data_IF_933078556785
#
_entry.id   IF_933078556785
#
_cell.length_a   1.000
_cell.length_b   1.000
_cell.length_c   1.000
_cell.angle_alpha   90.00
_cell.angle_beta   90.00
_cell.angle_gamma   90.00
#
_symmetry.space_group_name_H-M   'P 1'
#
loop_
_entity.id
_entity.type
_entity.pdbx_description
1 polymer ?
#
# COMPACT_ATOMS: atom_id res chain seq x y z
N UNK A 1 -5.14 20.36 -5.44
CA UNK A 1 -4.34 19.51 -4.59
C UNK A 1 -3.78 18.24 -5.80
N UNK A 2 -2.26 18.23 -5.68
CA UNK A 2 -2.21 17.06 -6.59
C UNK A 2 -1.82 15.82 -5.97
N UNK A 3 -2.19 14.67 -5.88
CA UNK A 3 -1.84 13.33 -5.20
C UNK A 3 -2.10 12.38 -5.63
N UNK A 4 -0.95 12.02 -6.35
CA UNK A 4 -0.28 10.38 -7.12
C UNK A 4 -0.85 9.49 -6.13
N UNK A 5 -1.55 8.37 -6.63
CA UNK A 5 -1.77 7.55 -5.21
C UNK A 5 -1.33 6.06 -6.04
N UNK A 6 0.25 5.50 -5.14
CA UNK A 6 0.34 4.58 -5.95
C UNK A 6 0.35 3.13 -4.74
N UNK A 7 -0.31 2.32 -5.87
CA UNK A 7 -0.40 1.29 -5.20
C UNK A 7 -0.33 -0.70 -5.97
N UNK A 8 0.37 -1.32 -4.80
CA UNK A 8 0.53 -2.61 -5.36
C UNK A 8 -0.85 -4.17 -4.79
N UNK A 9 -1.07 -4.30 -6.11
CA UNK A 9 -1.92 -5.45 -6.18
C UNK A 9 -2.02 -7.02 -5.75
N UNK A 10 -1.76 -8.09 -4.73
CA UNK A 10 -1.51 -8.96 -4.83
C UNK A 10 -1.83 -9.75 -6.17
N UNK A 11 -3.30 -9.79 -6.65
CA UNK A 11 -3.59 -10.68 -7.49
C UNK A 11 -3.74 -9.59 -8.67
N UNK A 12 -2.95 -8.67 -8.86
CA UNK A 12 -3.24 -7.49 -9.70
C UNK A 12 -4.41 -7.55 -10.23
N UNK A 13 -5.60 -7.57 -9.55
CA UNK A 13 -6.81 -7.13 -9.46
C UNK A 13 -7.02 -5.13 -9.35
N UNK A 14 -6.82 -4.80 -10.87
CA UNK A 14 -6.83 -3.56 -11.31
C UNK A 14 -8.57 -2.51 -10.37
N UNK A 15 -9.60 -3.48 -9.89
CA UNK A 15 -10.29 -2.86 -9.20
C UNK A 15 -10.17 -2.54 -7.93
N UNK A 16 -9.33 -2.95 -7.38
CA UNK A 16 -8.58 -2.45 -6.17
C UNK A 16 -7.96 -0.69 -6.08
N UNK A 17 -7.88 -0.59 -7.43
CA UNK A 17 -7.00 0.80 -7.79
C UNK A 17 -8.49 1.85 -7.73
N UNK A 18 -8.94 1.47 -8.44
CA UNK A 18 -10.39 1.61 -8.88
C UNK A 18 -11.20 1.94 -7.81
N UNK A 19 -11.31 0.90 -6.83
CA UNK A 19 -12.58 1.13 -5.58
C UNK A 19 -11.95 2.20 -4.52
N UNK A 20 -10.81 2.54 -4.46
CA UNK A 20 -9.55 2.93 -3.69
C UNK A 20 -10.24 4.58 -4.11
N UNK A 21 -9.92 4.62 -5.56
CA UNK A 21 -10.12 6.23 -6.33
C UNK A 21 -11.63 6.53 -6.33
N UNK A 22 -12.60 5.68 -6.35
CA UNK A 22 -14.01 6.17 -5.82
C UNK A 22 -14.56 6.69 -4.39
N UNK A 23 -13.38 5.85 -3.46
CA UNK A 23 -13.93 6.11 -2.10
C UNK A 23 -12.94 7.33 -1.73
N UNK A 24 -12.15 7.59 -2.13
CA UNK A 24 -11.77 9.32 -1.76
C UNK A 24 -12.12 10.19 -2.34
N UNK A 25 -13.03 10.07 -3.51
CA UNK A 25 -13.54 10.72 -4.62
C UNK A 25 -15.01 11.00 -4.08
N UNK A 26 -15.78 10.00 -3.60
CA UNK A 26 -16.53 10.30 -2.56
C UNK A 26 -16.62 10.76 -1.28
N UNK A 27 -15.16 11.55 -0.87
CA UNK A 27 -15.33 12.09 0.40
C UNK A 27 -14.33 13.55 -0.19
N UNK A 28 -14.36 13.76 -1.55
CA UNK A 28 -13.87 14.91 -1.98
C UNK A 28 -12.45 15.28 -2.65
N UNK A 29 -11.61 13.97 -2.56
CA UNK A 29 -10.55 14.17 -2.31
C UNK A 29 -10.09 13.62 -3.87
N UNK A 30 -9.91 14.58 -4.98
CA UNK A 30 -9.22 13.94 -5.84
C UNK A 30 -7.71 13.26 -5.70
N UNK A 31 -7.72 11.99 -6.75
CA UNK A 31 -6.55 11.47 -6.58
C UNK A 31 -6.01 10.95 -7.71
N UNK A 32 -4.61 10.58 -7.99
CA UNK A 32 -4.28 10.50 -9.51
C UNK A 32 -3.73 9.09 -9.49
N UNK A 33 -4.68 7.78 -9.50
CA UNK A 33 -4.17 6.25 -9.04
C UNK A 33 -3.47 5.65 -10.22
N UNK A 34 -2.39 4.48 -9.99
CA UNK A 34 -1.43 4.30 -10.47
C UNK A 34 -1.14 3.15 -10.00
N UNK A 35 -0.81 1.90 -10.69
CA UNK A 35 -0.53 0.63 -9.91
C UNK A 35 1.03 0.82 -10.58
N UNK A 36 1.89 0.01 -9.13
CA UNK A 36 3.34 0.41 -9.57
C UNK A 36 4.17 -0.26 -10.03
N UNK A 37 3.51 -1.30 -11.00
CA UNK A 37 4.23 -1.83 -12.55
C UNK A 37 4.22 -1.12 -13.70
N UNK A 38 3.22 -0.13 -13.59
CA UNK A 38 2.99 1.08 -14.73
C UNK A 38 3.29 2.33 -14.51
N UNK A 39 4.25 2.30 -13.84
CA UNK A 39 4.45 3.47 -13.06
C UNK A 39 6.22 3.47 -12.76
N UNK A 40 7.20 4.31 -13.40
CA UNK A 40 8.89 4.47 -13.38
C UNK A 40 8.91 5.11 -11.69
N UNK A 41 9.69 4.83 -10.63
CA UNK A 41 10.09 5.22 -9.69
C UNK A 41 10.64 6.00 -9.49
N UNK A 42 11.93 6.40 -10.70
CA UNK A 42 12.70 6.98 -10.89
C UNK A 42 12.01 8.71 -11.86
N UNK A 43 11.18 8.69 -11.79
CA UNK A 43 10.02 9.63 -12.73
C UNK A 43 9.04 10.28 -12.13
N UNK A 44 8.90 10.07 -10.65
CA UNK A 44 7.35 10.54 -10.00
C UNK A 44 7.49 11.70 -10.21
N UNK A 45 6.00 12.48 -10.72
CA UNK A 45 5.82 14.31 -11.07
C UNK A 45 5.89 15.24 -9.45
N UNK A 46 6.44 16.00 -9.58
CA UNK A 46 5.89 16.78 -8.13
C UNK A 46 4.47 17.00 -7.92
N UNK A 47 4.19 16.53 -6.75
CA UNK A 47 2.81 16.49 -5.92
C UNK A 47 3.04 17.29 -4.99
N UNK A 48 1.95 17.25 -4.26
CA UNK A 48 1.39 18.21 -2.82
C UNK A 48 2.03 16.93 -1.86
N UNK A 49 1.59 15.49 -1.77
CA UNK A 49 1.75 13.68 -1.11
C UNK A 49 1.59 13.33 -1.98
N UNK A 50 2.89 12.56 -2.33
CA UNK A 50 2.70 11.10 -2.43
C UNK A 50 2.21 9.86 -1.67
N UNK A 51 1.63 9.09 -2.18
CA UNK A 51 0.94 8.27 -1.38
C UNK A 51 1.22 7.06 -2.16
N UNK A 52 1.91 5.78 -1.34
CA UNK A 52 2.31 4.19 -1.85
C UNK A 52 1.60 3.55 -0.83
N UNK A 53 0.20 2.76 -1.32
CA UNK A 53 -0.03 1.98 -0.93
C UNK A 53 0.50 -0.04 -0.80
N UNK A 54 0.53 -0.51 -0.16
CA UNK A 54 0.67 -2.07 -0.55
C UNK A 54 0.05 -2.93 0.50
N UNK A 55 -0.38 -4.47 0.39
CA UNK A 55 -0.83 -5.24 1.15
C UNK A 55 0.59 -5.57 1.98
N UNK A 56 0.33 -5.72 3.64
CA UNK A 56 1.35 -5.85 4.21
C UNK A 56 1.07 -7.43 4.76
N UNK A 57 2.29 -8.32 3.94
CA UNK A 57 2.84 -9.62 4.61
C UNK A 57 3.55 -9.53 5.78
N UNK A 58 3.48 -9.80 6.78
CA UNK A 58 3.83 -10.39 8.20
C UNK A 58 4.79 -9.09 8.38
N UNK A 59 3.64 -7.84 8.60
CA UNK A 59 4.39 -6.53 9.22
C UNK A 59 4.63 -5.53 7.90
N UNK A 60 5.14 -6.09 6.79
CA UNK A 60 5.99 -5.17 5.80
C UNK A 60 5.21 -5.42 4.23
N UNK A 61 5.19 -3.91 3.96
CA UNK A 61 4.74 -3.83 1.99
C UNK A 61 5.58 -5.16 1.40
N UNK A 62 4.60 -5.74 0.18
CA UNK A 62 4.98 -6.15 -1.18
C UNK A 62 6.08 -6.13 -1.11
N UNK A 63 6.88 -7.18 -2.09
CA UNK A 63 8.02 -7.29 -2.22
C UNK A 63 8.51 -5.89 -3.34
N UNK A 64 7.55 -6.00 -4.49
CA UNK A 64 7.51 -5.36 -5.59
C UNK A 64 7.58 -3.54 -4.80
N UNK A 65 6.47 -3.42 -4.11
CA UNK A 65 6.49 -2.24 -3.14
C UNK A 65 7.43 -1.64 -2.71
N UNK A 66 7.70 -2.58 -2.38
CA UNK A 66 10.00 -2.66 -1.56
C UNK A 66 11.19 -2.57 -2.46
N UNK A 67 10.63 -3.00 -3.49
CA UNK A 67 11.79 -2.65 -4.58
C UNK A 67 11.37 -1.04 -5.05
N UNK A 68 10.08 -0.82 -5.27
CA UNK A 68 9.86 0.58 -6.01
C UNK A 68 10.07 1.72 -5.12
N UNK A 69 10.04 1.75 -3.62
CA UNK A 69 10.34 2.39 -2.79
C UNK A 69 11.96 2.50 -3.32
N UNK A 70 12.80 1.52 -2.95
CA UNK A 70 13.71 1.53 -3.31
C UNK A 70 14.50 2.64 -3.86
N UNK A 71 13.97 2.67 -5.28
CA UNK A 71 14.25 3.11 -6.60
C UNK A 71 13.05 4.81 -6.59
N UNK A 72 12.66 4.95 -5.29
CA UNK A 72 11.50 6.01 -5.87
C UNK A 72 12.63 7.22 -5.45
N UNK A 73 12.40 8.23 -6.90
CA UNK A 73 13.68 9.78 -6.53
C UNK A 73 12.47 10.63 -6.53
N UNK A 74 12.18 10.68 -5.23
CA UNK A 74 11.21 12.10 -4.46
C UNK A 74 11.56 13.55 -4.90
N UNK A 75 11.54 14.27 -4.82
CA UNK A 75 12.26 15.62 -5.12
C UNK A 75 12.24 16.14 -3.71
N UNK A 76 13.73 17.09 -3.82
CA UNK A 76 14.38 17.12 -2.33
C UNK A 76 12.66 18.14 -1.84
N UNK A 77 12.25 17.69 -0.15
CA UNK A 77 10.93 18.68 0.00
C UNK A 77 9.94 17.94 -0.30
N UNK A 78 9.60 16.99 -1.28
CA UNK A 78 8.28 16.44 -0.95
C UNK A 78 7.69 15.73 -0.18
N UNK A 79 6.61 15.83 0.24
CA UNK A 79 5.68 14.95 1.39
C UNK A 79 5.49 13.18 0.99
N UNK A 80 5.44 12.44 1.75
CA UNK A 80 4.69 11.03 1.52
C UNK A 80 4.05 10.74 2.49
N UNK A 81 3.16 9.57 1.79
CA UNK A 81 2.65 8.63 2.84
C UNK A 81 2.56 7.16 2.31
N UNK A 82 2.49 6.64 3.62
CA UNK A 82 2.71 5.08 3.63
C UNK A 82 1.50 4.30 3.93
N UNK A 83 0.91 3.36 3.36
CA UNK A 83 -0.16 2.75 3.64
C UNK A 83 0.13 1.14 3.80
N UNK A 84 -0.18 0.19 4.13
CA UNK A 84 0.11 -0.91 4.47
C UNK A 84 -1.32 -1.29 5.37
N UNK A 85 -1.93 -2.35 4.46
CA UNK A 85 -3.09 -2.89 4.23
C UNK A 85 -2.62 -4.72 5.27
N UNK A 86 -3.16 -4.77 6.51
CA UNK A 86 -2.87 -6.04 7.02
C UNK A 86 -3.91 -7.37 6.96
N UNK A 87 -4.08 -8.22 5.98
CA UNK A 87 -5.33 -8.88 6.03
C UNK A 87 -5.85 -9.28 7.21
N UNK A 88 -6.88 -9.65 7.64
CA UNK A 88 -7.71 -9.67 8.63
C UNK A 88 -7.04 -11.32 9.56
N UNK A 89 -6.77 -11.42 10.26
CA UNK A 89 -6.86 -12.79 11.02
C UNK A 89 -7.46 -13.89 10.56
N UNK A 90 -7.04 -15.17 9.88
CA UNK A 90 -7.70 -16.16 9.65
C UNK A 90 -7.13 -17.34 10.64
N UNK A 91 -8.49 -18.26 10.23
CA UNK A 91 -8.02 -19.32 11.37
C UNK A 91 -6.68 -20.65 10.95
N UNK A 92 -6.10 -20.83 11.89
CA UNK A 92 -5.47 -22.19 11.31
C UNK A 92 -5.71 -23.21 10.27
N UNK A 93 -5.21 -23.20 9.23
CA UNK A 93 -5.44 -24.24 7.86
C UNK A 93 -5.92 -25.92 8.53
N UNK A 94 -5.04 -26.11 9.91
CA UNK A 94 -5.02 -27.54 9.96
C UNK A 94 -6.08 -27.27 11.61
N UNK A 95 -5.86 -26.63 11.59
CA UNK A 95 -6.39 -26.79 13.49
C UNK A 95 -7.48 -25.84 13.46
N UNK A 96 -8.14 -24.99 12.62
CA UNK A 96 -9.38 -24.16 12.18
C UNK A 96 -9.39 -23.34 13.41
N UNK A 97 -8.41 -22.93 14.43
CA UNK A 97 -8.60 -22.26 15.51
C UNK A 97 -8.28 -20.68 14.70
N UNK A 98 -8.66 -19.45 15.64
CA UNK A 98 -8.34 -18.32 15.56
C UNK A 98 -7.04 -18.37 15.96
N UNK A 99 -5.71 -17.32 15.69
CA UNK A 99 -4.57 -16.54 15.89
C UNK A 99 -5.22 -16.03 17.49
N UNK A 100 -4.72 -15.84 18.66
CA UNK A 100 -4.33 -15.44 19.89
C UNK A 100 -4.16 -14.11 19.34
N UNK A 101 -4.31 -12.51 20.40
CA UNK A 101 -4.33 -11.71 20.26
C UNK A 101 -2.58 -11.26 19.88
N UNK A 102 -1.68 -11.88 20.96
CA UNK A 102 -0.20 -11.96 21.08
C UNK A 102 0.18 -12.16 19.36
N UNK A 103 -0.18 -13.19 18.36
CA UNK A 103 -0.01 -13.75 17.43
C UNK A 103 -0.57 -12.41 16.51
N UNK A 104 -1.77 -11.94 16.81
CA UNK A 104 -2.21 -11.01 15.55
C UNK A 104 -1.04 -9.71 15.95
N UNK A 105 -0.93 -9.26 17.13
CA UNK A 105 0.23 -8.27 17.37
C UNK A 105 1.28 -8.56 16.49
N UNK A 106 2.20 -9.78 16.85
CA UNK A 106 3.20 -9.87 16.55
C UNK A 106 3.10 -9.69 14.87
N UNK A 107 2.12 -10.61 14.17
CA UNK A 107 1.99 -10.08 12.74
C UNK A 107 2.09 -8.39 12.29
N UNK A 108 1.45 -8.09 12.87
CA UNK A 108 1.03 -6.55 13.05
C UNK A 108 2.09 -5.83 13.14
N UNK A 109 3.13 -5.78 14.08
CA UNK A 109 4.35 -5.15 14.57
C UNK A 109 5.25 -5.21 13.71
N UNK A 110 5.24 -6.35 12.50
CA UNK A 110 6.52 -6.61 11.82
C UNK A 110 7.20 -7.18 12.11
N UNK A 111 8.11 -7.77 12.12
CA UNK A 111 9.86 -7.97 12.37
C UNK A 111 11.02 -7.01 12.47
N UNK A 112 11.39 -6.21 13.49
CA UNK A 112 11.96 -5.39 13.53
C UNK A 112 13.52 -6.28 13.01
#
# INVERSE_FOLDING_TARGET
MKIPFYYASMFGNGTAGADVEHALIAKGVAVDVHHIRDADPTALPPADLHVFSSPGRMGRPLGRARRFLKHAKLPTGARYALLTTAGAPRPDKKAGEMPTAEEIARWQSGRS
#
